data_IF_116042600957
#
_entry.id   IF_116042600957
#
_cell.length_a   1.000
_cell.length_b   1.000
_cell.length_c   1.000
_cell.angle_alpha   90.00
_cell.angle_beta   90.00
_cell.angle_gamma   90.00
#
_symmetry.space_group_name_H-M   'P 1'
#
loop_
_entity.id
_entity.type
_entity.pdbx_description
1 polymer ?
#
# COMPACT_ATOMS: atom_id res chain seq x y z
N UNK A 1 7.83 11.77 3.63
CA UNK A 1 7.86 11.08 2.88
C UNK A 1 7.11 10.46 1.74
N UNK A 2 7.42 9.67 1.00
CA UNK A 2 6.18 9.52 -0.16
C UNK A 2 5.63 8.01 -0.49
N UNK A 3 5.04 7.91 -0.73
CA UNK A 3 3.49 6.88 -0.93
C UNK A 3 3.49 6.97 -2.37
N UNK A 4 2.94 5.39 -2.47
CA UNK A 4 2.48 4.89 -3.78
C UNK A 4 1.79 3.71 -3.29
N UNK A 5 0.81 3.98 -4.73
CA UNK A 5 -0.41 2.54 -4.54
C UNK A 5 -0.28 1.98 -5.77
N UNK A 6 0.26 0.55 -6.00
CA UNK A 6 0.37 0.53 -7.60
C UNK A 6 -0.59 -0.37 -7.55
N UNK A 7 -1.57 -0.86 -8.62
CA UNK A 7 -1.94 -1.38 -9.19
C UNK A 7 -1.14 -2.81 -9.77
N UNK A 8 -1.43 -3.72 -9.49
CA UNK A 8 -0.41 -4.82 -9.73
C UNK A 8 -1.34 -5.66 -10.40
N UNK A 9 -1.33 -6.21 -11.59
CA UNK A 9 -2.39 -7.19 -12.43
C UNK A 9 -1.81 -8.86 -12.86
N UNK A 10 -0.44 -8.95 -11.41
CA UNK A 10 0.02 -10.25 -11.40
C UNK A 10 -1.19 -11.44 -10.80
N UNK A 11 -1.16 -12.98 -11.21
CA UNK A 11 -2.50 -13.38 -10.51
C UNK A 11 -1.66 -13.89 -9.03
N UNK A 12 -2.71 -13.65 -8.11
CA UNK A 12 -3.92 -13.01 -7.58
C UNK A 12 -3.66 -11.33 -7.99
N UNK A 13 -4.43 -10.13 -8.63
CA UNK A 13 -4.89 -8.92 -8.68
C UNK A 13 -4.14 -8.08 -7.41
N UNK A 14 -3.90 -7.58 -7.07
CA UNK A 14 -3.53 -6.72 -5.88
C UNK A 14 -3.33 -5.27 -5.76
N UNK A 15 -3.38 -4.79 -4.86
CA UNK A 15 -2.86 -3.21 -4.71
C UNK A 15 -1.52 -3.39 -4.16
N UNK A 16 -0.16 -2.69 -3.83
CA UNK A 16 0.64 -2.39 -3.24
C UNK A 16 0.86 -1.00 -2.65
N UNK A 17 0.32 -1.10 -1.04
CA UNK A 17 0.84 0.40 -0.81
C UNK A 17 1.85 0.45 -0.17
N UNK A 18 2.67 1.14 -0.80
CA UNK A 18 4.16 1.52 -0.29
C UNK A 18 4.76 2.70 0.54
N UNK A 19 5.04 2.53 1.72
CA UNK A 19 6.00 3.80 2.08
C UNK A 19 7.23 3.72 1.83
N UNK A 20 7.65 4.86 1.35
CA UNK A 20 9.19 4.97 0.94
C UNK A 20 9.73 6.39 2.29
N UNK A 21 10.34 5.66 3.42
CA UNK A 21 10.83 7.18 4.22
C UNK A 21 11.70 7.80 3.77
N UNK A 22 12.78 7.55 2.58
CA UNK A 22 14.11 7.71 1.79
C UNK A 22 15.39 6.83 2.33
N UNK A 23 14.76 5.84 3.09
CA UNK A 23 15.93 4.70 3.75
C UNK A 23 15.36 3.09 3.93
N UNK A 24 14.00 2.91 3.90
CA UNK A 24 13.36 2.08 3.65
C UNK A 24 12.23 2.32 2.86
N UNK A 25 11.78 1.08 2.43
CA UNK A 25 10.64 0.71 1.59
C UNK A 25 10.09 -0.35 2.33
N UNK A 26 8.29 -0.14 3.18
CA UNK A 26 7.55 -1.02 3.54
C UNK A 26 6.24 -1.30 2.21
N UNK A 27 5.84 -2.12 1.97
CA UNK A 27 5.22 -2.42 0.71
C UNK A 27 3.93 -3.74 1.40
N UNK A 28 2.65 -3.21 1.67
CA UNK A 28 1.50 -4.15 2.35
C UNK A 28 0.70 -4.34 1.11
N UNK A 29 0.89 -5.41 0.52
CA UNK A 29 -0.30 -5.90 -0.42
C UNK A 29 -1.28 -6.03 -0.12
N UNK A 30 -2.51 -5.21 -0.96
CA UNK A 30 -3.93 -5.49 -0.59
C UNK A 30 -4.52 -6.24 -1.64
N UNK A 31 -5.27 -7.42 -1.39
CA UNK A 31 -6.57 -8.22 -2.35
C UNK A 31 -7.09 -7.58 -2.83
N UNK A 32 -7.06 -7.60 -4.86
CA UNK A 32 -8.02 -6.40 -5.22
C UNK A 32 -9.16 -6.39 -4.98
N UNK A 33 -10.05 -7.45 -4.85
CA UNK A 33 -11.28 -7.28 -3.89
C UNK A 33 -11.49 -6.53 -2.45
N UNK A 34 -10.66 -6.19 -1.80
CA UNK A 34 -10.79 -5.23 -0.68
C UNK A 34 -10.40 -3.91 -0.68
N UNK A 35 -9.73 -3.89 -2.16
CA UNK A 35 -9.43 -1.99 -2.31
C UNK A 35 -10.27 -1.16 -1.72
N UNK A 36 -11.77 -1.78 -2.52
CA UNK A 36 -13.00 -0.45 -2.28
C UNK A 36 -13.15 -0.64 -0.47
N UNK A 37 -13.21 -1.52 -0.33
CA UNK A 37 -13.31 -1.55 1.31
C UNK A 37 -12.16 -0.82 1.80
N UNK A 38 -11.25 -1.13 1.52
CA UNK A 38 -9.96 -0.01 2.34
C UNK A 38 -10.42 1.50 2.01
N UNK A 39 -10.26 2.05 1.06
CA UNK A 39 -11.18 3.34 0.33
C UNK A 39 -12.34 3.52 0.95
N UNK A 40 -13.19 2.96 1.17
CA UNK A 40 -14.54 3.32 1.71
C UNK A 40 -13.99 3.48 3.39
N UNK A 41 -13.34 2.77 4.14
CA UNK A 41 -12.62 3.14 5.51
C UNK A 41 -13.28 1.52 6.55
N UNK A 42 -13.66 0.58 5.76
CA UNK A 42 -13.59 -0.35 6.30
C UNK A 42 -12.05 -1.03 6.77
N UNK A 43 -11.95 -1.78 7.96
CA UNK A 43 -10.97 -2.51 8.38
C UNK A 43 -10.65 -3.80 6.92
N UNK A 44 -9.71 -3.85 6.19
CA UNK A 44 -8.98 -4.99 5.27
C UNK A 44 -7.84 -5.67 5.74
N UNK A 45 -7.58 -6.90 5.18
CA UNK A 45 -6.68 -7.76 5.49
C UNK A 45 -5.40 -7.43 4.57
N UNK A 46 -4.26 -7.73 4.58
CA UNK A 46 -2.52 -7.11 4.09
C UNK A 46 -1.96 -8.65 4.38
N UNK A 47 -1.33 -8.46 3.04
CA UNK A 47 0.28 -9.58 3.21
C UNK A 47 1.30 -8.44 3.43
N UNK A 48 2.14 -8.52 4.43
CA UNK A 48 2.93 -7.99 4.49
C UNK A 48 4.63 -8.75 3.52
N UNK A 49 5.00 -7.39 2.76
CA UNK A 49 5.71 -7.77 1.57
C UNK A 49 7.31 -7.57 1.82
N UNK A 50 8.27 -8.12 2.40
CA UNK A 50 9.85 -7.75 2.68
C UNK A 50 10.21 -8.32 1.79
N UNK A 51 10.15 -7.37 0.73
CA UNK A 51 11.51 -7.64 -0.58
C UNK A 51 12.45 -7.31 -0.59
N UNK A 52 13.76 -8.09 -0.42
CA UNK A 52 14.93 -7.41 -0.33
C UNK A 52 15.59 -7.21 -1.91
N UNK A 53 14.86 -7.14 -2.56
CA UNK A 53 15.35 -6.39 -4.37
C UNK A 53 14.23 -6.38 -5.22
N UNK A 54 14.36 -5.47 -5.30
CA UNK A 54 13.52 -4.69 -6.68
C UNK A 54 14.29 -4.68 -7.75
N UNK A 55 15.38 -4.91 -7.90
CA UNK A 55 16.54 -5.31 -8.83
C UNK A 55 16.83 -6.57 -9.03
N UNK A 56 16.09 -7.66 -8.09
CA UNK A 56 16.55 -9.22 -8.12
C UNK A 56 15.11 -10.40 -9.14
N UNK A 57 14.04 -9.35 -9.25
CA UNK A 57 12.94 -9.89 -9.98
C UNK A 57 13.09 -9.99 -11.41
N UNK A 58 14.31 -10.34 -12.08
CA UNK A 58 13.91 -10.93 -13.35
C UNK A 58 12.80 -12.60 -13.72
N UNK A 59 12.38 -11.83 -14.38
CA UNK A 59 11.57 -12.62 -15.36
C UNK A 59 11.09 -14.16 -15.20
N UNK A 60 9.96 -14.35 -14.67
CA UNK A 60 9.89 -15.58 -14.95
C UNK A 60 7.68 -15.08 -15.29
N UNK A 61 7.39 -15.63 -16.91
CA UNK A 61 6.27 -15.42 -17.21
C UNK A 61 5.47 -13.94 -17.11
N UNK A 62 5.35 -13.41 -18.02
CA UNK A 62 4.62 -12.52 -18.40
C UNK A 62 4.57 -11.08 -17.47
N UNK A 63 5.15 -10.23 -17.86
CA UNK A 63 5.67 -9.17 -16.80
C UNK A 63 4.35 -8.47 -16.57
N UNK A 64 3.47 -8.55 -14.99
CA UNK A 64 2.50 -7.96 -14.97
C UNK A 64 2.24 -6.72 -15.26
N UNK A 65 0.89 -6.11 -15.65
CA UNK A 65 1.00 -4.67 -15.60
C UNK A 65 1.25 -3.81 -14.48
N UNK A 66 1.88 -3.11 -14.21
CA UNK A 66 1.71 -2.32 -12.99
C UNK A 66 1.57 -1.22 -13.47
N UNK A 67 0.26 -0.41 -12.32
CA UNK A 67 0.11 1.15 -12.95
C UNK A 67 -0.06 1.56 -11.24
N UNK A 68 0.45 3.13 -11.41
CA UNK A 68 0.15 3.89 -10.14
C UNK A 68 -1.08 4.23 -10.18
N UNK A 69 -1.78 3.78 -9.17
CA UNK A 69 -2.96 4.34 -8.87
C UNK A 69 -3.40 5.51 -8.28
N UNK A 70 -2.72 5.25 -7.33
CA UNK A 70 -1.94 6.97 -6.41
C UNK A 70 -0.71 7.15 -5.56
N UNK A 71 -0.56 8.37 -5.57
CA UNK A 71 0.79 8.99 -5.12
C UNK A 71 1.02 9.99 -4.12
N UNK A 72 1.33 10.46 -3.49
CA UNK A 72 1.52 11.65 -2.58
C UNK A 72 2.97 11.63 -1.21
N UNK A 73 2.36 12.47 -0.91
CA UNK A 73 3.02 12.61 0.59
C UNK A 73 2.30 12.22 1.24
N UNK A 74 3.31 11.41 2.38
CA UNK A 74 2.80 11.09 4.14
C UNK A 74 3.80 11.82 4.84
N UNK A 75 2.93 11.57 6.01
CA UNK A 75 3.77 12.22 7.38
C UNK A 75 3.06 11.20 8.54
N UNK A 76 3.91 10.77 9.36
CA UNK A 76 3.27 9.81 10.55
C UNK A 76 2.96 10.92 11.66
N UNK A 77 1.67 10.64 12.67
CA UNK A 77 1.19 11.35 13.57
C UNK A 77 2.27 10.89 14.80
N UNK A 78 1.56 11.85 15.68
CA UNK A 78 2.03 11.24 16.96
C UNK A 78 1.90 10.16 17.97
N UNK A 79 0.32 9.65 17.64
CA UNK A 79 0.27 7.91 17.38
C UNK A 79 0.69 7.00 16.68
N UNK A 80 1.63 7.35 15.92
CA UNK A 80 2.21 6.49 15.02
C UNK A 80 1.59 6.16 13.93
N UNK A 81 0.11 6.25 13.50
CA UNK A 81 -0.41 6.46 12.67
C UNK A 81 0.22 7.22 11.28
N UNK A 82 -0.26 6.86 10.10
CA UNK A 82 0.13 7.24 8.84
C UNK A 82 -0.67 8.43 8.10
N UNK A 83 -0.66 9.64 7.73
CA UNK A 83 -1.78 10.79 7.22
C UNK A 83 -1.70 10.74 5.54
N UNK A 84 -2.04 10.16 4.74
CA UNK A 84 -2.08 10.40 3.52
C UNK A 84 -2.38 11.50 2.73
N UNK A 85 -1.45 12.26 1.94
CA UNK A 85 -1.93 13.20 1.05
C UNK A 85 -1.79 13.06 0.01
N UNK A 86 -2.56 12.17 -1.20
CA UNK A 86 -2.43 12.25 -2.77
C UNK A 86 -3.51 12.61 -3.45
N UNK A 87 -3.60 12.74 -4.90
CA UNK A 87 -4.64 13.01 -5.35
C UNK A 87 -6.02 12.34 -5.63
N UNK A 88 -6.39 10.99 -5.04
CA UNK A 88 -7.10 10.16 -4.57
C UNK A 88 -7.60 9.78 -3.61
N UNK A 89 -6.14 9.32 -2.72
CA UNK A 89 -6.82 8.92 -1.23
C UNK A 89 -5.49 10.11 -0.25
N UNK A 90 -6.50 10.09 0.62
CA UNK A 90 -6.12 11.08 1.50
C UNK A 90 -7.09 10.80 2.70
N UNK A 91 -6.35 10.76 3.74
CA UNK A 91 -6.75 10.53 5.68
C UNK A 91 -5.82 10.03 5.88
N UNK A 92 -5.58 9.23 7.06
CA UNK A 92 -5.49 8.62 8.67
C UNK A 92 -4.97 7.19 8.55
N UNK A 93 -4.14 6.68 7.95
CA UNK A 93 -3.91 4.78 7.70
C UNK A 93 -3.71 4.45 9.08
N UNK A 94 -4.53 3.59 9.71
CA UNK A 94 -4.13 2.96 10.89
C UNK A 94 -3.56 1.56 10.56
N UNK A 95 -2.47 0.92 11.00
CA UNK A 95 -2.04 -0.29 10.81
C UNK A 95 -1.67 -1.33 12.03
N UNK A 96 -2.76 -1.98 12.12
CA UNK A 96 -2.71 -3.05 13.11
C UNK A 96 -2.17 -4.28 12.65
N UNK A 97 -0.37 -4.17 13.11
CA UNK A 97 0.41 -4.94 12.80
C UNK A 97 -0.12 -6.61 13.12
N UNK A 98 -0.23 -6.72 14.66
CA UNK A 98 -0.75 -7.86 15.24
C UNK A 98 -1.99 -8.89 14.43
N UNK A 99 -3.28 -8.42 14.06
CA UNK A 99 -4.32 -8.72 13.16
C UNK A 99 -3.85 -8.59 11.63
N UNK A 100 -3.15 -8.03 11.29
CA UNK A 100 -2.76 -7.94 10.34
C UNK A 100 -3.79 -7.04 9.13
N UNK A 101 -4.30 -5.94 9.62
CA UNK A 101 -5.21 -5.35 9.83
C UNK A 101 -4.60 -3.86 8.79
N UNK A 102 -5.04 -3.24 8.19
CA UNK A 102 -4.99 -1.53 7.45
C UNK A 102 -6.70 -1.24 7.12
N UNK A 103 -6.68 -0.20 7.68
CA UNK A 103 -8.30 0.77 7.93
C UNK A 103 -7.46 2.08 7.17
N UNK A 104 -8.32 2.86 6.44
CA UNK A 104 -8.28 4.25 5.97
C UNK A 104 -9.64 4.92 6.58
N UNK A 105 -9.10 6.21 7.35
CA UNK A 105 -10.05 6.59 8.13
C UNK A 105 -9.92 7.97 7.24
N UNK A 106 -10.86 8.54 5.89
CA UNK A 106 -10.99 9.47 4.70
C UNK A 106 -10.77 10.91 5.20
N UNK A 107 -9.98 11.93 4.95
CA UNK A 107 -10.01 12.45 5.24
C UNK A 107 -10.59 13.65 4.84
#
# INVERSE_FOLDING_TARGET
>A
MKYFIHHNESFPPHYDLILDSGGAIETFRIPEDFFFDLVSGSPVEYEEFKGTDIKGAAISCEAAKVAVEDSGDYTVSKSGNIILKGGRITGELVIERGSRKITLIPG
#
